data_IF_187733123616
#
_entry.id   IF_187733123616
#
_cell.length_a   1.000
_cell.length_b   1.000
_cell.length_c   1.000
_cell.angle_alpha   90.00
_cell.angle_beta   90.00
_cell.angle_gamma   90.00
#
_symmetry.space_group_name_H-M   'P 1'
#
loop_
_entity.id
_entity.type
_entity.pdbx_description
1 polymer ?
#
# COMPACT_ATOMS: atom_id res chain seq x y z
N UNK A 1 -25.72 29.93 9.51
CA UNK A 1 -24.92 28.96 10.89
C UNK A 1 -24.42 28.08 9.95
N UNK A 2 -23.22 28.14 8.87
CA UNK A 2 -22.98 26.63 8.17
C UNK A 2 -22.82 25.79 9.44
N UNK A 3 -23.56 24.61 9.56
CA UNK A 3 -23.30 22.96 9.45
C UNK A 3 -21.45 22.66 9.25
N UNK A 4 -20.95 22.59 10.49
CA UNK A 4 -19.44 22.22 10.12
C UNK A 4 -19.91 20.55 9.00
N UNK A 5 -19.36 20.92 7.93
CA UNK A 5 -19.21 19.62 6.71
C UNK A 5 -18.41 18.44 7.57
N UNK A 6 -18.71 17.55 7.92
CA UNK A 6 -18.29 16.15 8.75
C UNK A 6 -17.19 16.02 8.22
N UNK A 7 -15.97 16.35 8.46
CA UNK A 7 -14.72 15.53 7.24
C UNK A 7 -15.05 13.96 7.08
N UNK A 8 -15.04 13.75 5.80
CA UNK A 8 -15.14 12.27 5.89
C UNK A 8 -14.02 11.85 6.43
N UNK A 9 -14.15 10.00 6.79
CA UNK A 9 -12.72 9.38 7.27
C UNK A 9 -12.00 8.96 5.93
N UNK A 10 -10.84 8.76 6.25
CA UNK A 10 -10.11 8.41 5.05
C UNK A 10 -9.85 6.64 4.88
N UNK A 11 -9.83 6.39 4.23
CA UNK A 11 -9.14 4.75 3.49
C UNK A 11 -8.26 5.16 2.29
N UNK A 12 -7.18 4.37 2.77
CA UNK A 12 -5.64 4.14 2.07
C UNK A 12 -5.89 2.54 2.27
N UNK A 13 -5.79 2.51 0.57
CA UNK A 13 -5.58 0.90 0.32
C UNK A 13 -4.40 0.58 -1.10
N UNK A 14 -3.82 0.18 -1.01
CA UNK A 14 -2.51 -0.16 -1.97
C UNK A 14 -2.41 -1.59 -2.63
N UNK A 15 -2.09 -2.01 -3.24
CA UNK A 15 -1.98 -3.44 -4.46
C UNK A 15 -0.17 -3.05 -5.31
N UNK A 16 0.39 -4.01 -4.97
CA UNK A 16 1.68 -4.22 -5.51
C UNK A 16 1.28 -4.28 -7.14
N UNK A 17 2.00 -3.74 -8.13
CA UNK A 17 1.58 -3.96 -9.42
C UNK A 17 2.84 -5.49 -9.84
N UNK A 18 2.85 -6.29 -8.85
CA UNK A 18 3.43 -7.43 -8.85
C UNK A 18 2.97 -8.83 -10.04
N UNK A 19 2.27 -8.35 -10.90
CA UNK A 19 1.97 -9.39 -11.38
C UNK A 19 0.47 -9.30 -12.18
N UNK A 20 -0.75 -10.60 -12.35
CA UNK A 20 -1.34 -10.51 -13.24
C UNK A 20 -2.85 -10.48 -12.01
N UNK A 21 -3.21 -9.99 -11.87
CA UNK A 21 -4.22 -9.56 -10.48
C UNK A 21 -5.20 -11.02 -10.93
N UNK A 22 -5.54 -11.42 -9.34
CA UNK A 22 -6.35 -13.22 -10.07
C UNK A 22 -7.62 -12.17 -9.34
N UNK A 23 -9.02 -13.28 -9.82
CA UNK A 23 -10.11 -13.35 -9.16
C UNK A 23 -10.38 -13.26 -7.95
N UNK A 24 -9.56 -13.93 -6.93
CA UNK A 24 -9.59 -13.75 -5.55
C UNK A 24 -9.01 -12.47 -5.26
N UNK A 25 -8.21 -11.30 -5.83
CA UNK A 25 -7.41 -10.16 -5.58
C UNK A 25 -9.15 -9.09 -6.16
N UNK A 26 -9.75 -9.46 -7.04
CA UNK A 26 -10.69 -8.72 -7.29
C UNK A 26 -12.10 -9.21 -6.02
N UNK A 27 -12.61 -10.17 -5.71
CA UNK A 27 -13.25 -10.45 -5.06
C UNK A 27 -13.11 -10.24 -3.96
N UNK A 28 -11.81 -10.27 -3.25
CA UNK A 28 -11.48 -9.76 -1.87
C UNK A 28 -11.00 -8.90 -1.57
N UNK A 29 -10.75 -7.40 -2.50
CA UNK A 29 -10.21 -6.36 -2.20
C UNK A 29 -11.16 -4.99 -2.86
N UNK A 30 -11.08 -5.55 -4.73
CA UNK A 30 -11.24 -4.34 -5.78
C UNK A 30 -13.21 -3.78 -5.10
N UNK A 31 -13.72 -4.94 -5.46
CA UNK A 31 -15.38 -5.40 -5.59
C UNK A 31 -16.01 -4.36 -4.40
N UNK A 32 -14.84 -4.69 -2.97
CA UNK A 32 -15.46 -3.87 -1.80
C UNK A 32 -15.38 -2.68 -1.65
N UNK A 33 -13.81 -1.81 -2.65
CA UNK A 33 -14.01 -0.73 -2.72
C UNK A 33 -14.73 0.49 -3.30
N UNK A 34 -15.76 -0.39 -4.04
CA UNK A 34 -16.31 0.69 -5.13
C UNK A 34 -17.77 1.16 -3.68
N UNK A 35 -17.81 0.01 -2.72
CA UNK A 35 -19.13 0.06 -1.65
C UNK A 35 -18.48 1.53 -0.61
N UNK A 36 -17.25 1.83 -0.94
CA UNK A 36 -16.84 2.80 0.15
C UNK A 36 -16.35 4.05 -0.22
N UNK A 37 -16.51 4.23 -1.62
CA UNK A 37 -16.79 5.41 -2.30
C UNK A 37 -17.99 6.91 -1.61
N UNK A 38 -19.25 6.16 -1.12
CA UNK A 38 -19.73 7.66 -1.03
C UNK A 38 -19.76 7.70 0.48
N UNK A 39 -19.20 6.73 1.70
CA UNK A 39 -19.18 7.05 2.86
C UNK A 39 -17.82 7.55 3.39
N UNK A 40 -16.47 7.60 2.58
CA UNK A 40 -15.07 7.64 2.68
C UNK A 40 -14.63 8.62 1.40
N UNK A 41 -13.35 9.05 2.36
CA UNK A 41 -12.76 9.58 1.27
C UNK A 41 -11.42 8.40 0.86
N UNK A 42 -11.77 7.97 -0.27
CA UNK A 42 -10.97 7.16 -0.85
C UNK A 42 -9.78 7.41 -1.36
N UNK A 43 -8.64 6.93 -0.78
CA UNK A 43 -7.09 6.73 -1.52
C UNK A 43 -6.49 5.30 -1.87
N UNK A 44 -6.67 5.33 -3.22
CA UNK A 44 -5.83 3.65 -3.95
C UNK A 44 -4.35 4.23 -4.29
N UNK A 45 -3.94 3.43 -3.67
CA UNK A 45 -2.43 3.58 -4.10
C UNK A 45 -2.13 2.32 -5.44
N UNK A 46 -0.79 2.31 -6.28
CA UNK A 46 -0.58 1.58 -7.06
C UNK A 46 0.87 1.41 -6.27
N UNK A 47 1.48 0.91 -5.88
CA UNK A 47 2.47 0.01 -4.63
C UNK A 47 3.49 -0.03 -4.92
N UNK A 48 3.92 0.69 -6.14
CA UNK A 48 5.10 0.32 -7.20
C UNK A 48 6.32 0.07 -6.30
N UNK A 49 6.69 0.89 -5.27
CA UNK A 49 7.94 1.02 -4.34
C UNK A 49 8.34 -0.34 -3.59
N UNK A 50 6.95 -0.69 -3.22
CA UNK A 50 7.20 -1.92 -2.58
C UNK A 50 7.32 -3.66 -3.52
N UNK A 51 6.62 -3.07 -4.57
CA UNK A 51 7.00 -4.48 -5.63
C UNK A 51 8.87 -4.21 -6.24
N UNK A 52 9.35 -3.18 -5.84
CA UNK A 52 11.06 -3.02 -6.02
C UNK A 52 12.01 -3.73 -5.05
N UNK A 53 11.03 -4.30 -4.11
CA UNK A 53 11.78 -5.40 -2.80
C UNK A 53 12.12 -6.02 -3.24
N UNK A 54 11.39 -6.83 -4.43
CA UNK A 54 11.74 -7.88 -5.38
C UNK A 54 12.53 -7.58 -6.47
N UNK A 55 13.75 -7.99 -7.20
CA UNK A 55 14.02 -7.42 -8.12
C UNK A 55 13.02 -7.74 -9.55
N UNK A 56 13.03 -6.41 -10.41
CA UNK A 56 12.07 -6.02 -11.21
C UNK A 56 12.57 -5.88 -12.90
N UNK A 57 12.22 -6.06 -13.67
CA UNK A 57 12.09 -5.09 -15.35
C UNK A 57 11.68 -4.06 -15.38
N UNK A 58 12.37 -2.93 -15.21
CA UNK A 58 11.79 -1.85 -15.46
C UNK A 58 10.61 -1.71 -16.17
N UNK A 59 10.80 -1.81 -17.66
CA UNK A 59 9.92 -2.05 -18.62
C UNK A 59 8.47 -2.44 -18.43
N UNK A 60 8.60 -3.94 -17.31
CA UNK A 60 7.42 -4.75 -17.35
C UNK A 60 7.03 -3.77 -15.99
N UNK A 61 7.66 -3.45 -15.05
CA UNK A 61 7.04 -2.82 -14.13
C UNK A 61 6.08 -1.50 -14.29
N UNK A 62 6.72 -0.63 -14.84
CA UNK A 62 5.81 -0.01 -15.54
C UNK A 62 4.64 0.18 -16.26
N UNK A 63 4.79 -1.23 -17.16
CA UNK A 63 3.57 -1.77 -18.22
C UNK A 63 2.38 -2.19 -16.82
N UNK A 64 3.26 -3.07 -16.31
CA UNK A 64 2.24 -3.37 -14.77
C UNK A 64 1.35 -1.95 -13.81
N UNK A 65 1.93 -1.14 -13.52
CA UNK A 65 1.39 -0.15 -13.21
C UNK A 65 0.21 0.96 -13.12
N UNK A 66 0.69 0.52 -15.07
CA UNK A 66 -0.68 1.29 -16.22
C UNK A 66 -1.39 0.33 -15.90
N UNK A 67 -1.17 -0.90 -16.13
CA UNK A 67 -2.13 -2.10 -16.56
C UNK A 67 -3.04 -2.10 -14.88
N UNK A 68 -2.50 -2.32 -13.51
CA UNK A 68 -2.95 -2.06 -12.68
C UNK A 68 -3.87 -0.57 -12.35
N UNK A 69 -3.64 0.19 -12.84
CA UNK A 69 -4.58 1.51 -12.62
C UNK A 69 -5.51 1.82 -13.54
N UNK A 70 -5.44 0.54 -14.76
CA UNK A 70 -6.82 0.96 -16.05
C UNK A 70 -7.70 -0.29 -14.90
N UNK A 71 -7.15 -1.54 -14.68
CA UNK A 71 -7.99 -2.28 -13.67
C UNK A 71 -9.02 -1.70 -12.40
N UNK A 72 -8.23 -0.86 -12.12
CA UNK A 72 -8.48 0.20 -10.76
C UNK A 72 -10.26 0.67 -11.69
N UNK A 73 -9.92 1.42 -12.60
CA UNK A 73 -11.00 2.37 -12.75
C UNK A 73 -11.92 0.97 -13.89
N UNK A 74 -11.52 -0.09 -14.40
CA UNK A 74 -12.70 -0.65 -15.16
C UNK A 74 -13.61 -1.88 -13.98
N UNK A 75 -12.65 -2.05 -13.04
CA UNK A 75 -13.53 -2.48 -11.41
C UNK A 75 -14.61 -1.09 -11.02
N UNK A 76 -14.80 0.15 -11.75
CA UNK A 76 -15.91 0.92 -11.05
C UNK A 76 -15.54 1.83 -10.29
N UNK A 77 -14.03 2.21 -9.86
CA UNK A 77 -13.89 2.96 -8.87
C UNK A 77 -13.29 4.26 -9.87
N UNK A 78 -14.32 5.10 -9.50
CA UNK A 78 -14.77 6.62 -10.19
C UNK A 78 -12.95 7.32 -10.14
N UNK A 79 -12.54 7.98 -10.98
CA UNK A 79 -11.63 8.75 -10.05
C UNK A 79 -11.74 10.35 -9.83
N UNK A 80 -12.52 10.36 -10.36
CA UNK A 80 -13.53 12.09 -9.88
C UNK A 80 -13.83 11.59 -8.49
N UNK A 81 -13.71 11.08 -8.00
CA UNK A 81 -14.74 10.49 -6.43
C UNK A 81 -13.37 10.57 -5.62
N UNK A 82 -12.42 9.53 -6.25
CA UNK A 82 -11.20 8.48 -5.41
C UNK A 82 -10.00 9.10 -6.10
N UNK A 83 -8.61 9.29 -5.15
CA UNK A 83 -8.09 9.69 -5.68
C UNK A 83 -6.63 8.68 -5.80
N UNK A 84 -6.60 7.75 -7.12
CA UNK A 84 -5.57 6.87 -7.72
C UNK A 84 -4.22 7.45 -7.89
N UNK A 85 -3.11 7.23 -7.58
CA UNK A 85 -1.68 7.43 -7.87
C UNK A 85 -0.89 6.02 -8.09
N UNK A 86 0.35 6.45 -8.61
CA UNK A 86 1.64 5.78 -8.36
C UNK A 86 1.84 6.02 -7.28
N UNK A 87 2.67 5.44 -5.98
CA UNK A 87 3.18 5.62 -5.08
C UNK A 87 4.77 6.75 -5.08
N UNK A 88 5.46 6.02 -6.38
CA UNK A 88 6.20 6.79 -6.67
C UNK A 88 6.13 7.64 -7.12
N UNK A 89 5.22 8.72 -7.39
CA UNK A 89 4.91 10.02 -8.09
C UNK A 89 4.77 11.37 -6.53
N UNK A 90 4.67 10.24 -5.68
CA UNK A 90 4.52 11.22 -4.42
C UNK A 90 5.84 11.03 -3.52
N UNK A 91 6.61 11.53 -3.55
CA UNK A 91 8.02 11.73 -2.78
C UNK A 91 8.10 11.33 -1.12
N UNK A 92 7.06 11.83 -1.00
CA UNK A 92 6.93 11.90 0.53
C UNK A 92 6.60 10.72 1.64
N UNK A 93 6.30 9.49 0.71
CA UNK A 93 6.18 8.11 0.96
C UNK A 93 7.85 7.87 1.95
N UNK A 94 8.78 8.02 0.41
CA UNK A 94 10.18 7.91 0.91
C UNK A 94 11.13 8.64 1.98
N UNK A 95 10.25 9.69 1.70
CA UNK A 95 11.00 10.74 2.93
C UNK A 95 10.83 10.29 4.28
N UNK A 96 9.31 10.29 4.51
CA UNK A 96 8.74 9.78 5.65
C UNK A 96 8.80 8.22 5.92
N UNK A 97 9.30 7.53 4.90
CA UNK A 97 9.72 6.14 5.44
C UNK A 97 11.07 6.20 5.83
N UNK A 98 11.62 6.95 5.34
CA UNK A 98 13.73 7.47 5.85
C UNK A 98 13.31 7.88 7.12
N UNK A 99 12.31 8.34 7.64
CA UNK A 99 12.12 8.89 9.30
C UNK A 99 12.11 8.24 9.99
N UNK A 100 10.88 7.13 9.15
CA UNK A 100 10.36 6.19 10.46
C UNK A 100 11.08 5.08 10.55
N UNK A 101 12.33 5.23 9.42
CA UNK A 101 13.47 3.69 9.51
C UNK A 101 14.33 4.34 10.80
N UNK A 102 14.60 5.48 10.84
CA UNK A 102 15.55 5.98 11.98
C UNK A 102 14.89 5.80 13.55
N UNK A 103 13.91 5.40 13.58
CA UNK A 103 13.15 5.32 14.80
C UNK A 103 12.88 4.11 15.19
N UNK A 104 12.30 3.07 13.83
CA UNK A 104 11.82 1.70 14.02
C UNK A 104 13.26 0.56 14.61
N UNK A 105 13.06 0.34 15.83
CA UNK A 105 13.90 -0.92 15.75
C UNK A 105 14.67 -2.36 15.42
N UNK A 106 15.86 -2.64 15.05
CA UNK A 106 15.74 -3.63 14.52
C UNK A 106 15.19 -4.81 14.57
N UNK A 107 14.90 -4.88 16.15
CA UNK A 107 14.40 -6.49 16.46
C UNK A 107 12.28 -6.22 16.50
N UNK A 108 12.63 -5.35 16.26
CA UNK A 108 10.44 -5.46 15.80
C UNK A 108 10.86 -5.52 14.20
N UNK A 109 11.64 -5.18 13.46
CA UNK A 109 11.51 -5.62 12.19
C UNK A 109 11.60 -7.12 11.55
N UNK A 110 12.71 -7.52 12.49
CA UNK A 110 13.30 -9.14 12.64
C UNK A 110 11.98 -10.14 13.17
N UNK A 111 11.10 -9.61 13.85
CA UNK A 111 9.77 -10.20 14.56
C UNK A 111 8.33 -10.36 13.47
N UNK A 112 9.02 -9.64 12.50
CA UNK A 112 7.96 -9.89 11.43
C UNK A 112 8.12 -11.28 10.85
N UNK A 113 6.73 -11.71 10.85
CA UNK A 113 6.78 -13.02 10.15
C UNK A 113 6.46 -12.93 8.28
N UNK A 114 6.15 -11.39 7.84
CA UNK A 114 6.33 -11.43 6.48
C UNK A 114 7.94 -11.47 6.54
N UNK A 115 8.70 -10.66 6.24
CA UNK A 115 10.37 -11.08 6.13
C UNK A 115 10.88 -12.49 6.67
N UNK A 116 10.22 -13.45 7.18
CA UNK A 116 10.84 -14.17 7.40
C UNK A 116 10.52 -15.14 5.74
N UNK A 117 8.71 -14.78 5.60
CA UNK A 117 8.30 -15.77 4.56
C UNK A 117 9.07 -15.18 3.16
N UNK A 118 9.00 -14.03 2.83
CA UNK A 118 9.72 -13.64 2.13
C UNK A 118 11.36 -13.98 1.99
N UNK A 119 12.26 -14.29 2.79
CA UNK A 119 12.99 -14.26 2.51
C UNK A 119 13.81 -15.75 2.58
N UNK A 120 12.42 -16.52 2.48
CA UNK A 120 12.75 -18.19 2.51
C UNK A 120 12.61 -18.20 0.80
N UNK A 121 11.46 -17.58 0.33
CA UNK A 121 10.99 -17.70 -0.85
C UNK A 121 11.65 -17.32 -2.20
N UNK A 122 12.89 -16.05 -1.23
CA UNK A 122 13.62 -14.99 -2.17
C UNK A 122 15.41 -14.98 -1.53
N UNK A 123 15.81 -16.56 -1.47
CA UNK A 123 17.21 -16.31 -0.38
C UNK A 123 17.84 -15.75 -1.30
N UNK A 124 18.15 -15.87 -2.74
CA UNK A 124 19.17 -15.42 -3.48
C UNK A 124 19.23 -13.72 -3.41
N UNK A 125 18.01 -12.95 -2.63
CA UNK A 125 17.78 -11.73 -3.02
C UNK A 125 17.48 -10.75 -1.57
N UNK A 126 17.63 -11.01 -0.68
CA UNK A 126 17.47 -10.35 0.68
C UNK A 126 18.50 -9.28 0.42
N UNK A 127 17.57 -8.30 0.34
CA UNK A 127 18.18 -7.17 0.58
C UNK A 127 17.44 -5.59 1.63
N UNK A 128 17.88 -4.84 1.75
CA UNK A 128 17.82 -4.06 2.80
C UNK A 128 16.07 -3.60 2.72
N UNK A 129 15.58 -3.06 1.51
CA UNK A 129 13.74 -3.05 1.25
C UNK A 129 13.27 -4.23 1.62
N UNK A 130 13.39 -5.15 1.29
CA UNK A 130 12.74 -6.44 2.18
C UNK A 130 12.59 -6.18 3.63
N UNK A 131 13.82 -6.14 4.24
CA UNK A 131 13.73 -6.39 5.61
C UNK A 131 12.83 -4.86 5.90
N UNK A 132 13.41 -3.62 5.36
CA UNK A 132 12.72 -2.09 6.27
C UNK A 132 11.15 -1.76 5.34
N UNK A 133 10.79 -2.63 4.48
CA UNK A 133 9.06 -2.49 3.96
C UNK A 133 8.26 -2.09 4.30
N UNK A 134 8.12 -2.71 5.94
CA UNK A 134 7.23 -2.35 6.95
C UNK A 134 7.21 -1.02 7.13
N UNK A 135 8.43 -0.27 7.22
CA UNK A 135 8.22 1.29 7.65
C UNK A 135 7.84 2.03 6.40
N UNK A 136 7.62 1.37 5.29
CA UNK A 136 6.87 1.98 4.14
C UNK A 136 5.58 2.53 4.13
N UNK A 137 5.40 0.94 4.88
CA UNK A 137 3.98 0.94 4.74
C UNK A 137 3.39 1.73 5.75
N UNK A 138 4.09 1.97 7.15
CA UNK A 138 3.52 3.12 8.14
C UNK A 138 3.68 3.99 7.02
N UNK A 139 4.66 4.58 6.73
CA UNK A 139 4.76 5.71 5.53
C UNK A 139 3.99 6.31 5.21
N UNK A 140 3.21 5.18 4.18
CA UNK A 140 1.76 5.26 3.44
C UNK A 140 0.91 5.60 4.12
N UNK A 141 0.52 5.09 5.47
CA UNK A 141 -0.34 5.13 5.98
C UNK A 141 -0.59 6.47 6.41
N UNK A 142 0.41 7.07 7.29
CA UNK A 142 0.82 7.96 8.24
C UNK A 142 0.49 9.39 6.92
N UNK A 143 1.14 9.61 6.14
CA UNK A 143 1.59 10.40 5.27
C UNK A 143 -0.26 10.90 5.23
N UNK A 144 -1.07 10.45 5.16
CA UNK A 144 -2.61 10.83 4.86
C UNK A 144 -3.82 11.00 6.29
N UNK A 145 -2.79 10.82 7.31
CA UNK A 145 -3.83 10.65 8.53
C UNK A 145 -4.74 9.48 8.12
N UNK A 146 -4.51 8.76 7.46
CA UNK A 146 -5.64 7.11 7.57
C UNK A 146 -6.27 6.74 8.95
N UNK A 147 -7.32 6.92 8.41
CA UNK A 147 -8.16 6.07 9.37
C UNK A 147 -8.74 4.82 9.25
N UNK A 148 -8.67 3.94 8.19
CA UNK A 148 -9.19 2.51 7.88
C UNK A 148 -8.06 2.23 6.51
N UNK A 149 -7.91 1.25 7.06
CA UNK A 149 -6.82 0.12 5.96
C UNK A 149 -7.45 -1.00 5.91
N UNK A 150 -7.77 -1.40 4.59
CA UNK A 150 -8.72 -2.80 4.26
C UNK A 150 -7.21 -3.51 4.05
N UNK A 151 -7.20 -4.21 5.00
CA UNK A 151 -6.16 -5.59 4.82
C UNK A 151 -6.53 -6.92 5.40
N UNK A 152 -5.63 -8.00 4.62
CA UNK A 152 -5.73 -9.14 5.09
C UNK A 152 -5.16 -9.03 6.26
N UNK A 153 -5.17 -10.60 6.68
CA UNK A 153 -5.18 -11.10 8.01
C UNK A 153 -3.62 -11.01 8.30
N UNK A 154 -2.85 -11.08 7.43
CA UNK A 154 -1.27 -11.43 7.07
C UNK A 154 -0.52 -10.48 7.38
N UNK A 155 -1.20 -9.04 7.10
CA UNK A 155 -0.70 -7.63 7.41
C UNK A 155 -0.70 -7.02 8.58
N UNK A 156 -1.08 -7.75 9.18
CA UNK A 156 -1.88 -7.25 11.04
C UNK A 156 -1.09 -6.71 11.78
N UNK A 157 0.38 -7.49 11.16
CA UNK A 157 1.71 -7.30 12.14
C UNK A 157 2.01 -5.77 11.79
N UNK A 158 2.07 -5.85 10.62
CA UNK A 158 2.56 -4.16 10.20
C UNK A 158 1.69 -2.83 10.17
N UNK A 159 0.22 -3.36 10.54
CA UNK A 159 -0.64 -2.33 11.27
C UNK A 159 -0.74 -2.07 12.74
N UNK A 160 -0.15 -3.06 13.56
CA UNK A 160 0.52 -3.00 15.17
C UNK A 160 1.71 -2.23 14.74
N UNK A 161 2.78 -2.68 13.97
CA UNK A 161 4.24 -1.63 14.07
C UNK A 161 3.57 -0.07 13.54
N UNK A 162 2.63 0.27 12.58
CA UNK A 162 2.54 1.40 12.46
C UNK A 162 1.52 2.10 13.80
N UNK A 163 1.34 1.69 14.43
CA UNK A 163 0.20 2.34 15.80
C UNK A 163 1.18 2.27 17.02
N UNK A 164 2.31 1.97 16.76
CA UNK A 164 3.49 2.53 17.77
C UNK A 164 4.54 3.36 17.50
#
# INVERSE_FOLDING_TARGET
>A
MDTPTETKKIIFSGIQPSGTLTLGNYIGALRNFKLLEDEYQCIYCVVDMHAITVRQDPAALRRRCLELTAIYIASGLDPKKNIIYCQSHVSGHAELAWILNCFTYMGELQRMTQFKDKAQKHADNINAGLFTYPTLMAADILLYQTNLVPIGADQKQHLELTRN
#
